data_IF_830373729969
#
_entry.id   IF_830373729969
#
_cell.length_a   1.000
_cell.length_b   1.000
_cell.length_c   1.000
_cell.angle_alpha   90.00
_cell.angle_beta   90.00
_cell.angle_gamma   90.00
#
_symmetry.space_group_name_H-M   'P 1'
#
loop_
_entity.id
_entity.type
_entity.pdbx_description
1 polymer ?
#
# COMPACT_ATOMS: atom_id res chain seq x y z
N UNK A 1 20.83 9.07 16.24
CA UNK A 1 19.90 7.74 16.16
C UNK A 1 19.34 7.13 14.86
N UNK A 2 18.64 6.04 14.88
CA UNK A 2 18.54 5.29 13.26
C UNK A 2 16.99 6.26 13.17
N UNK A 3 17.37 6.79 11.65
CA UNK A 3 16.12 7.56 11.36
C UNK A 3 16.40 9.14 11.09
N UNK A 4 17.59 9.77 11.84
CA UNK A 4 17.58 11.15 12.08
C UNK A 4 18.66 11.13 10.60
N UNK A 5 19.02 12.72 10.22
CA UNK A 5 19.16 13.16 9.08
C UNK A 5 20.95 13.19 9.13
N UNK A 6 21.96 12.99 10.29
CA UNK A 6 22.62 12.55 10.54
C UNK A 6 23.29 11.17 10.65
N UNK A 7 22.11 10.29 10.61
CA UNK A 7 22.35 9.00 10.45
C UNK A 7 22.73 8.71 8.88
N UNK A 8 21.37 9.07 8.67
CA UNK A 8 21.32 9.62 6.60
C UNK A 8 22.45 9.35 6.46
N UNK A 9 23.23 10.93 6.65
CA UNK A 9 24.22 11.59 6.21
C UNK A 9 25.73 10.45 6.33
N UNK A 10 25.51 9.80 7.49
CA UNK A 10 26.34 8.71 7.66
C UNK A 10 26.73 7.71 7.02
N UNK A 11 25.61 6.96 6.83
CA UNK A 11 25.68 5.75 5.41
C UNK A 11 25.12 6.19 4.79
N UNK A 12 25.71 7.96 3.81
CA UNK A 12 26.05 8.11 2.83
C UNK A 12 27.56 8.05 2.41
N UNK A 13 28.08 8.18 3.48
CA UNK A 13 29.68 7.54 3.56
C UNK A 13 29.95 6.64 3.23
N UNK A 14 30.97 6.28 1.87
CA UNK A 14 31.05 5.08 1.17
C UNK A 14 31.73 4.30 2.59
N UNK A 15 32.76 4.94 3.71
CA UNK A 15 33.80 4.38 4.35
C UNK A 15 32.16 3.54 5.73
N UNK A 16 30.98 3.76 5.53
CA UNK A 16 29.91 3.25 6.64
C UNK A 16 29.03 2.61 6.02
N UNK A 17 29.46 2.25 4.38
CA UNK A 17 27.94 1.49 4.17
C UNK A 17 28.37 -0.31 4.44
N UNK A 18 29.92 -0.45 4.97
CA UNK A 18 29.73 -1.91 5.42
C UNK A 18 29.50 -1.73 7.17
N UNK A 19 28.49 -0.48 7.66
CA UNK A 19 28.31 -0.70 8.39
C UNK A 19 26.80 -1.36 8.46
N UNK A 20 26.12 -2.74 9.75
CA UNK A 20 24.86 -3.19 9.36
C UNK A 20 23.64 -2.29 9.20
N UNK A 21 23.99 -1.24 9.96
CA UNK A 21 22.87 -0.24 10.04
C UNK A 21 22.66 0.63 8.67
N UNK A 22 23.49 -0.18 7.55
CA UNK A 22 23.58 1.01 6.52
C UNK A 22 23.64 0.10 4.85
N UNK A 23 22.97 -1.10 5.52
CA UNK A 23 23.24 -2.19 4.22
C UNK A 23 21.63 -1.99 3.71
N UNK A 24 21.71 -2.15 2.38
CA UNK A 24 20.38 -2.20 1.21
C UNK A 24 20.24 -3.81 2.02
N UNK A 25 21.20 -4.94 1.92
CA UNK A 25 20.45 -6.26 2.46
C UNK A 25 20.98 -6.79 3.54
N UNK A 26 20.30 -6.08 4.67
CA UNK A 26 21.05 -6.47 6.38
C UNK A 26 21.38 -8.00 6.38
N UNK A 27 20.32 -8.46 6.17
CA UNK A 27 20.16 -10.21 6.57
C UNK A 27 21.33 -11.10 5.36
N UNK A 28 21.38 -10.77 4.35
CA UNK A 28 22.97 -11.20 3.77
C UNK A 28 24.01 -10.57 3.92
N UNK A 29 23.89 -9.44 3.99
CA UNK A 29 25.37 -8.98 5.43
C UNK A 29 25.64 -9.71 6.17
N UNK A 30 24.51 -10.10 7.30
CA UNK A 30 24.75 -10.41 8.53
C UNK A 30 24.93 -12.15 8.11
N UNK A 31 24.73 -12.54 7.46
CA UNK A 31 25.34 -13.73 7.06
C UNK A 31 26.84 -14.37 6.48
N UNK A 32 27.07 -12.92 5.42
CA UNK A 32 28.64 -12.72 5.25
C UNK A 32 29.38 -12.89 6.26
N UNK A 33 29.07 -11.86 7.21
CA UNK A 33 30.04 -11.49 8.44
C UNK A 33 30.03 -12.79 9.56
N UNK A 34 29.13 -13.95 9.57
CA UNK A 34 29.52 -14.79 10.25
C UNK A 34 30.12 -15.66 9.82
N UNK A 35 30.67 -15.23 8.15
CA UNK A 35 31.33 -16.18 7.76
C UNK A 35 30.35 -17.17 6.83
N UNK A 36 29.19 -17.48 6.49
CA UNK A 36 28.13 -18.13 5.96
C UNK A 36 27.49 -17.37 4.76
N UNK A 37 29.06 -17.16 3.86
CA UNK A 37 28.98 -16.31 2.24
C UNK A 37 28.12 -17.26 1.37
N UNK A 38 28.43 -18.36 1.49
CA UNK A 38 27.99 -19.26 0.50
C UNK A 38 25.90 -19.36 0.63
N UNK A 39 25.54 -19.30 1.78
CA UNK A 39 23.91 -18.93 2.70
C UNK A 39 23.77 -17.61 2.24
N UNK A 40 24.79 -16.64 2.40
CA UNK A 40 24.50 -15.14 1.91
C UNK A 40 24.15 -15.07 0.57
N UNK A 41 24.72 -15.46 -0.25
CA UNK A 41 24.50 -15.78 -1.77
C UNK A 41 23.36 -16.43 -2.39
N UNK A 42 22.75 -17.84 -1.68
CA UNK A 42 21.52 -18.59 -1.62
C UNK A 42 20.65 -17.70 -1.29
N UNK A 43 20.65 -16.56 -0.65
CA UNK A 43 19.61 -15.79 0.20
C UNK A 43 19.28 -14.62 -0.92
N UNK A 44 20.54 -14.18 -1.36
CA UNK A 44 20.22 -13.23 -2.13
C UNK A 44 19.61 -13.31 -3.81
N UNK A 45 20.29 -14.55 -4.24
CA UNK A 45 19.32 -15.07 -5.67
C UNK A 45 18.17 -15.68 -5.16
N UNK A 46 17.44 -16.05 -4.07
CA UNK A 46 15.99 -16.09 -3.46
C UNK A 46 15.30 -14.82 -3.35
N UNK A 47 16.16 -14.02 -2.79
CA UNK A 47 15.43 -12.16 -3.08
C UNK A 47 15.41 -12.18 -4.54
N UNK A 48 16.01 -11.78 -5.35
CA UNK A 48 16.17 -11.68 -6.40
C UNK A 48 14.62 -12.75 -7.90
N UNK A 49 14.76 -13.69 -7.22
CA UNK A 49 13.88 -14.40 -7.91
C UNK A 49 12.17 -14.04 -7.19
N UNK A 50 11.93 -13.38 -5.63
CA UNK A 50 10.91 -13.42 -4.89
C UNK A 50 10.26 -11.99 -5.48
N UNK A 51 11.04 -11.25 -5.70
CA UNK A 51 10.92 -9.61 -5.45
C UNK A 51 9.80 -9.23 -6.66
N UNK A 52 10.25 -9.66 -8.00
CA UNK A 52 9.45 -9.56 -8.78
C UNK A 52 7.93 -10.35 -9.26
N UNK A 53 7.95 -11.06 -8.31
CA UNK A 53 6.54 -11.76 -8.20
C UNK A 53 5.87 -10.92 -7.28
N UNK A 54 6.25 -10.43 -6.23
CA UNK A 54 5.33 -9.06 -5.39
C UNK A 54 5.20 -8.42 -6.18
N UNK A 55 5.93 -7.78 -6.51
CA UNK A 55 5.50 -6.36 -7.47
C UNK A 55 4.50 -6.65 -8.55
N UNK A 56 5.11 -8.26 -9.19
CA UNK A 56 3.27 -8.19 -10.44
C UNK A 56 1.96 -7.79 -9.45
N UNK A 57 2.50 -8.88 -8.31
CA UNK A 57 1.06 -9.21 -7.58
C UNK A 57 0.10 -8.34 -7.05
N UNK A 58 1.24 -6.69 -6.66
CA UNK A 58 1.06 -5.61 -6.20
C UNK A 58 0.32 -4.71 -7.60
N UNK A 59 0.90 -4.67 -8.88
CA UNK A 59 0.63 -3.92 -9.83
C UNK A 59 -0.74 -4.88 -10.35
N UNK A 60 -1.00 -5.75 -10.22
CA UNK A 60 -2.04 -6.68 -10.82
C UNK A 60 -3.32 -6.48 -9.64
N UNK A 61 -3.41 -5.69 -8.13
CA UNK A 61 -4.10 -5.73 -7.06
C UNK A 61 -4.30 -4.54 -7.50
N UNK A 62 -3.39 -3.34 -7.73
CA UNK A 62 -3.73 -2.02 -8.10
C UNK A 62 -4.65 -1.87 -9.31
N UNK A 63 -3.95 -2.35 -10.63
CA UNK A 63 -5.06 -2.33 -11.65
C UNK A 63 -6.39 -2.37 -11.26
N UNK A 64 -6.86 -3.95 -10.42
CA UNK A 64 -8.40 -4.07 -10.21
C UNK A 64 -9.08 -2.95 -9.85
N UNK A 65 -8.60 -2.24 -8.54
CA UNK A 65 -9.15 -1.64 -7.62
C UNK A 65 -9.74 -0.35 -8.71
N UNK A 66 -8.86 -0.10 -9.72
CA UNK A 66 -8.54 1.33 -10.20
C UNK A 66 -9.95 0.84 -11.19
N UNK A 67 -9.88 -0.10 -11.75
CA UNK A 67 -10.75 -0.52 -12.70
C UNK A 67 -12.43 -0.84 -12.02
N UNK A 68 -12.53 -1.57 -11.06
CA UNK A 68 -14.14 -1.70 -10.16
C UNK A 68 -14.13 0.02 -9.71
N UNK A 69 -13.44 0.66 -9.24
CA UNK A 69 -13.83 2.44 -9.05
C UNK A 69 -13.89 3.12 -10.00
N UNK A 70 -13.44 2.78 -11.56
CA UNK A 70 -13.96 3.56 -12.91
C UNK A 70 -15.51 2.61 -13.42
N UNK A 71 -15.27 1.66 -13.29
CA UNK A 71 -16.94 1.13 -13.33
C UNK A 71 -18.11 1.37 -12.39
N UNK A 72 -17.43 1.92 -11.59
CA UNK A 72 -18.66 2.06 -10.10
C UNK A 72 -18.79 3.49 -10.22
N UNK A 73 -17.75 4.42 -11.21
CA UNK A 73 -18.17 6.07 -11.69
C UNK A 73 -17.40 6.59 -10.83
N UNK A 74 -16.64 6.03 -10.00
CA UNK A 74 -15.85 7.06 -9.38
C UNK A 74 -14.66 7.68 -9.51
N UNK A 75 -14.25 7.64 -10.74
CA UNK A 75 -13.09 8.26 -11.30
C UNK A 75 -13.29 8.99 -12.36
N UNK A 76 -12.73 9.93 -12.72
CA UNK A 76 -12.78 11.25 -13.83
C UNK A 76 -12.20 10.41 -15.17
N UNK A 77 -13.22 10.04 -16.44
CA UNK A 77 -12.60 9.14 -17.20
C UNK A 77 -12.90 7.87 -17.42
N UNK A 78 -13.82 7.10 -16.30
CA UNK A 78 -14.20 5.99 -16.35
C UNK A 78 -14.06 5.00 -17.53
N UNK A 79 -15.41 5.71 -18.53
CA UNK A 79 -15.46 4.76 -20.03
C UNK A 79 -14.14 4.56 -20.39
N UNK A 80 -13.35 5.29 -20.38
CA UNK A 80 -11.38 5.08 -21.29
C UNK A 80 -11.20 4.15 -20.39
N UNK A 81 -10.39 4.14 -18.97
CA UNK A 81 -10.21 3.44 -17.98
C UNK A 81 -10.70 2.17 -17.51
N UNK A 82 -12.28 1.54 -17.67
CA UNK A 82 -12.95 0.82 -18.03
C UNK A 82 -12.74 -0.06 -19.29
N UNK A 83 -12.14 0.29 -20.23
CA UNK A 83 -12.20 -0.25 -21.58
C UNK A 83 -11.20 -1.71 -21.63
N UNK A 84 -11.50 -2.44 -21.66
CA UNK A 84 -11.03 -3.45 -21.51
C UNK A 84 -11.01 -4.46 -22.82
N UNK A 85 -9.40 -5.11 -23.11
CA UNK A 85 -9.19 -5.43 -24.36
C UNK A 85 -9.81 -6.61 -24.96
N UNK A 86 -10.30 -6.40 -25.78
CA UNK A 86 -11.59 -7.65 -26.58
C UNK A 86 -11.03 -8.82 -26.88
N UNK A 87 -9.73 -9.55 -26.81
CA UNK A 87 -9.12 -10.51 -26.69
C UNK A 87 -8.76 -11.20 -25.53
N UNK A 88 -8.26 -10.39 -24.75
CA UNK A 88 -7.43 -11.04 -23.49
C UNK A 88 -8.68 -10.53 -22.02
N UNK A 89 -9.67 -9.60 -22.26
CA UNK A 89 -10.11 -9.70 -21.08
C UNK A 89 -9.44 -8.70 -19.58
N UNK A 90 -8.63 -8.29 -20.32
CA UNK A 90 -7.77 -7.23 -19.46
C UNK A 90 -7.73 -5.52 -19.47
N UNK A 91 -7.84 -5.33 -18.67
CA UNK A 91 -7.69 -3.20 -18.28
C UNK A 91 -6.47 -2.40 -19.02
N UNK A 92 -6.35 -2.76 -20.05
CA UNK A 92 -4.29 -2.71 -20.38
C UNK A 92 -4.68 -0.77 -20.23
N UNK A 93 -5.21 -0.24 -20.77
CA UNK A 93 -5.14 1.21 -20.54
C UNK A 93 -4.70 1.36 -19.12
N UNK A 94 -5.63 0.93 -18.17
CA UNK A 94 -4.94 0.95 -16.38
C UNK A 94 -3.88 0.55 -16.67
N UNK A 95 -3.54 -0.62 -16.91
CA UNK A 95 -2.09 -1.21 -16.64
C UNK A 95 -0.99 -0.38 -16.98
N UNK A 96 -0.93 0.37 -18.50
CA UNK A 96 -0.29 0.90 -18.81
C UNK A 96 0.29 2.08 -18.08
N UNK A 97 -1.11 3.21 -17.82
CA UNK A 97 -0.52 4.62 -17.14
C UNK A 97 -0.16 4.11 -15.42
N UNK A 98 -0.96 2.95 -14.81
CA UNK A 98 -0.24 2.50 -12.80
C UNK A 98 0.84 2.24 -13.59
N UNK A 99 1.47 1.45 -14.57
CA UNK A 99 2.94 1.13 -14.63
C UNK A 99 3.71 1.98 -14.80
N UNK A 100 3.49 2.57 -16.15
CA UNK A 100 4.50 3.93 -16.32
C UNK A 100 4.78 5.02 -14.70
N UNK A 101 3.44 5.51 -14.09
CA UNK A 101 3.36 6.09 -13.10
C UNK A 101 4.32 5.45 -12.37
N UNK A 102 4.60 4.13 -11.60
CA UNK A 102 5.21 2.81 -11.27
C UNK A 102 6.43 3.32 -11.13
N UNK A 103 7.13 3.19 -12.88
CA UNK A 103 8.56 3.37 -13.10
C UNK A 103 9.10 4.59 -13.01
N UNK A 104 8.20 5.69 -13.05
CA UNK A 104 8.99 6.80 -12.50
C UNK A 104 9.02 7.39 -11.24
N UNK A 105 7.88 7.00 -10.70
CA UNK A 105 7.99 7.06 -8.72
C UNK A 105 9.29 6.49 -8.15
N UNK A 106 9.73 5.29 -8.81
CA UNK A 106 10.39 4.65 -8.49
C UNK A 106 11.92 4.84 -9.16
N UNK A 107 11.77 5.73 -10.24
CA UNK A 107 12.76 5.90 -10.46
C UNK A 107 13.10 7.14 -9.82
N UNK A 108 12.59 8.04 -9.17
CA UNK A 108 12.92 9.18 -8.69
C UNK A 108 13.05 9.60 -7.15
N UNK A 109 12.28 8.44 -6.73
CA UNK A 109 12.11 8.67 -4.89
C UNK A 109 12.81 7.10 -4.12
N UNK A 110 13.09 7.73 -2.95
CA UNK A 110 13.78 6.43 -2.36
C UNK A 110 12.97 5.59 -2.22
N UNK A 111 13.34 4.44 -1.87
CA UNK A 111 12.54 3.15 -1.34
C UNK A 111 12.00 3.94 0.37
N UNK A 112 12.54 4.05 1.66
CA UNK A 112 12.09 4.09 2.38
C UNK A 112 10.95 5.02 2.55
N UNK A 113 11.60 6.19 1.93
CA UNK A 113 10.28 7.35 1.88
C UNK A 113 8.93 6.56 1.42
N UNK A 114 8.88 5.82 0.03
CA UNK A 114 8.24 5.29 -0.30
C UNK A 114 7.44 4.25 0.47
N UNK A 115 7.96 3.37 1.16
CA UNK A 115 7.85 2.46 2.61
C UNK A 115 6.82 2.81 3.01
N UNK A 116 7.67 4.11 3.53
CA UNK A 116 6.55 4.96 5.02
C UNK A 116 5.51 5.32 4.85
N UNK A 117 4.95 5.81 3.48
CA UNK A 117 3.73 6.28 2.52
C UNK A 117 2.74 5.68 2.50
N UNK A 118 3.44 4.14 2.17
CA UNK A 118 2.85 2.78 2.20
C UNK A 118 2.43 2.56 3.22
N UNK A 119 3.11 2.52 4.09
CA UNK A 119 2.75 1.89 5.87
C UNK A 119 1.38 2.57 6.09
N UNK A 120 1.75 4.23 5.67
CA UNK A 120 0.59 5.27 6.40
C UNK A 120 -0.94 4.59 5.72
N UNK A 121 -0.94 4.42 4.26
CA UNK A 121 -2.14 3.79 3.59
C UNK A 121 -2.38 2.61 4.16
N UNK A 122 -1.36 1.79 4.27
CA UNK A 122 -1.99 0.33 4.92
C UNK A 122 -2.50 0.40 6.14
N UNK A 123 -1.93 1.12 6.97
CA UNK A 123 -2.78 1.26 8.35
C UNK A 123 -3.75 2.00 8.19
N UNK A 124 -3.97 3.16 7.79
CA UNK A 124 -5.12 3.51 7.64
C UNK A 124 -6.39 2.87 6.92
N UNK A 125 -6.21 1.80 5.99
CA UNK A 125 -7.16 0.96 5.28
C UNK A 125 -7.04 -0.33 6.69
N UNK A 126 -6.50 -0.60 7.29
CA UNK A 126 -6.69 -1.53 8.49
C UNK A 126 -7.33 -1.14 9.53
N UNK A 127 -7.44 0.30 9.99
CA UNK A 127 -7.90 1.18 10.67
C UNK A 127 -9.36 0.93 10.27
N UNK A 128 -10.13 1.66 8.95
CA UNK A 128 -10.85 1.52 8.50
C UNK A 128 -11.84 -0.17 8.25
N UNK A 129 -10.98 -0.75 8.30
CA UNK A 129 -11.59 -2.31 8.36
C UNK A 129 -11.89 -3.09 9.88
N UNK A 130 -10.54 -1.93 10.39
CA UNK A 130 -11.41 -2.59 11.90
C UNK A 130 -12.62 -2.27 12.58
N UNK A 131 -12.58 -0.86 11.81
CA UNK A 131 -14.15 0.08 12.32
C UNK A 131 -15.12 -0.66 11.15
N UNK A 132 -14.84 -0.94 10.17
CA UNK A 132 -16.03 -1.35 9.31
C UNK A 132 -16.47 -2.95 10.17
N UNK A 133 -15.84 -3.85 10.42
CA UNK A 133 -15.94 -4.95 10.90
C UNK A 133 -17.12 -5.05 12.15
N UNK A 134 -16.58 -3.95 13.44
CA UNK A 134 -17.47 -3.55 14.38
C UNK A 134 -18.82 -2.89 13.49
N UNK A 135 -18.71 -1.82 12.70
CA UNK A 135 -19.79 -1.23 12.54
C UNK A 135 -21.05 -2.63 11.96
N UNK A 136 -20.14 -3.45 10.75
CA UNK A 136 -21.16 -4.45 10.08
C UNK A 136 -21.48 -5.23 11.49
N UNK A 137 -20.95 -5.46 12.19
CA UNK A 137 -21.72 -6.28 13.62
C UNK A 137 -22.78 -6.36 14.07
N UNK A 138 -22.97 -4.21 14.48
CA UNK A 138 -23.89 -3.83 14.78
C UNK A 138 -25.27 -3.46 13.60
N UNK A 139 -24.45 -3.36 12.61
CA UNK A 139 -26.30 -3.26 11.58
C UNK A 139 -26.47 -4.16 11.36
N UNK A 140 -25.78 -5.49 10.39
CA UNK A 140 -26.40 -6.58 9.81
C UNK A 140 -25.88 -7.94 10.95
N UNK A 141 -25.84 -7.91 11.53
CA UNK A 141 -26.15 -9.31 12.44
C UNK A 141 -26.25 -10.45 11.94
N UNK A 142 -27.80 -10.48 11.44
CA UNK A 142 -28.49 -11.99 11.27
C UNK A 142 -27.16 -12.54 9.46
N UNK A 143 -26.51 -11.46 8.86
CA UNK A 143 -25.90 -11.91 7.75
C UNK A 143 -25.13 -13.24 8.18
N UNK A 144 -25.14 -14.57 6.95
CA UNK A 144 -24.64 -15.96 7.01
C UNK A 144 -22.91 -14.95 6.98
N UNK A 145 -22.18 -15.86 7.44
CA UNK A 145 -20.62 -15.44 8.22
C UNK A 145 -19.95 -17.10 8.00
N UNK A 146 -19.31 -17.45 7.01
CA UNK A 146 -18.48 -18.83 7.30
C UNK A 146 -17.62 -18.67 8.05
N UNK A 147 -16.83 -17.23 8.16
CA UNK A 147 -15.86 -16.87 9.15
C UNK A 147 -16.08 -16.07 10.26
N UNK A 148 -16.28 -16.16 11.58
CA UNK A 148 -16.88 -15.19 12.37
C UNK A 148 -15.40 -15.11 13.50
N UNK A 149 -15.08 -13.73 13.51
CA UNK A 149 -14.02 -13.06 14.74
C UNK A 149 -14.12 -13.52 15.95
N UNK A 150 -13.35 -13.84 16.38
CA UNK A 150 -14.04 -14.07 18.10
C UNK A 150 -13.65 -12.68 19.05
N UNK A 151 -14.40 -12.42 19.61
CA UNK A 151 -14.45 -11.35 20.68
C UNK A 151 -14.39 -9.71 19.89
N UNK A 152 -14.77 -9.57 18.95
CA UNK A 152 -14.82 -8.43 18.55
C UNK A 152 -14.29 -7.13 18.81
N UNK A 153 -15.19 -7.28 20.00
CA UNK A 153 -15.31 -5.89 20.73
C UNK A 153 -14.46 -5.45 21.48
N UNK A 154 -13.38 -6.67 21.60
CA UNK A 154 -11.95 -6.82 22.51
C UNK A 154 -11.00 -6.76 21.10
N UNK A 155 -10.98 -7.64 20.03
CA UNK A 155 -9.72 -7.35 19.04
C UNK A 155 -9.95 -6.26 18.03
N UNK A 156 -11.06 -5.84 17.64
CA UNK A 156 -11.55 -4.77 16.77
C UNK A 156 -10.91 -3.33 17.68
N UNK A 157 -11.26 -3.18 18.79
CA UNK A 157 -10.85 -1.41 19.28
C UNK A 157 -8.77 -2.00 19.42
N UNK A 158 -8.60 -3.29 19.91
CA UNK A 158 -7.13 -3.85 19.71
C UNK A 158 -6.41 -3.34 18.17
N UNK A 159 -7.01 -3.48 17.25
CA UNK A 159 -6.76 -4.06 16.40
C UNK A 159 -6.49 -1.91 15.70
N UNK A 160 -7.43 -1.32 16.10
CA UNK A 160 -7.98 0.25 15.81
C UNK A 160 -6.34 0.56 16.65
N UNK A 161 -6.66 0.50 17.69
CA UNK A 161 -5.28 1.01 18.52
C UNK A 161 -4.21 1.15 18.08
N UNK A 162 -3.69 -0.41 17.77
CA UNK A 162 -2.34 -0.89 17.39
C UNK A 162 -2.11 -0.03 16.23
N UNK A 163 -2.87 -0.28 14.48
CA UNK A 163 -2.99 1.00 13.78
C UNK A 163 -2.60 1.99 14.04
N UNK A 164 -3.74 2.53 15.14
CA UNK A 164 -3.39 4.53 15.31
C UNK A 164 -2.02 4.72 15.29
N UNK A 165 -1.66 4.13 16.17
CA UNK A 165 -0.12 3.94 17.60
C UNK A 165 0.87 4.18 16.43
N UNK A 166 0.99 2.70 15.63
CA UNK A 166 2.05 3.11 14.17
C UNK A 166 1.71 4.40 13.34
N UNK A 167 0.46 4.44 12.88
CA UNK A 167 0.28 5.70 12.48
C UNK A 167 0.82 6.81 12.70
N UNK A 168 0.70 7.37 14.42
CA UNK A 168 0.89 8.35 14.84
C UNK A 168 2.86 8.57 15.23
N UNK A 169 3.08 7.02 15.28
CA UNK A 169 4.82 6.91 15.65
C UNK A 169 5.74 7.33 14.27
N UNK A 170 4.79 7.45 13.08
CA UNK A 170 5.59 7.57 11.64
C UNK A 170 5.97 8.83 11.15
N UNK A 171 6.97 9.19 11.36
CA UNK A 171 7.43 10.83 10.38
C UNK A 171 5.89 11.67 10.30
N UNK A 172 6.21 13.13 11.00
CA UNK A 172 5.12 14.03 10.76
C UNK A 172 4.98 14.34 9.11
N UNK A 173 5.91 14.18 8.38
CA UNK A 173 6.35 14.61 6.69
C UNK A 173 5.39 13.56 6.36
N UNK A 174 5.08 12.25 6.36
CA UNK A 174 4.22 11.38 6.04
C UNK A 174 3.10 11.72 6.53
N UNK A 175 2.83 11.75 7.73
CA UNK A 175 1.31 12.00 8.08
C UNK A 175 0.72 13.18 7.26
N UNK A 176 1.45 14.61 7.36
CA UNK A 176 0.47 15.44 6.22
C UNK A 176 0.63 14.78 4.57
N UNK A 177 1.72 14.37 3.99
CA UNK A 177 1.54 13.69 2.72
C UNK A 177 0.08 12.83 2.99
N UNK A 178 0.28 11.92 3.60
CA UNK A 178 -1.01 10.67 3.74
C UNK A 178 -2.29 11.54 4.15
N UNK A 179 -2.43 12.56 4.69
CA UNK A 179 -3.91 13.78 5.15
C UNK A 179 -4.02 14.70 3.58
N UNK A 180 -2.82 15.15 3.20
CA UNK A 180 -2.93 16.27 1.83
C UNK A 180 -3.51 14.79 0.72
N UNK A 181 -3.00 13.54 0.49
CA UNK A 181 -3.83 13.31 -0.17
C UNK A 181 -5.66 12.54 -0.32
N UNK A 182 -5.49 12.57 0.66
CA UNK A 182 -6.77 12.15 1.38
C UNK A 182 -8.02 13.07 1.27
N UNK A 183 -7.32 14.68 1.72
CA UNK A 183 -7.89 15.29 0.96
C UNK A 183 -8.52 15.84 -0.43
N UNK A 184 -7.51 15.38 -1.56
CA UNK A 184 -7.67 15.16 -2.48
C UNK A 184 -8.04 14.21 -3.11
N UNK A 185 -7.95 13.41 -2.58
CA UNK A 185 -9.18 11.91 -2.78
C UNK A 185 -10.72 12.63 -2.78
N UNK A 186 -10.89 13.02 -1.45
CA UNK A 186 -11.88 13.38 -1.01
C UNK A 186 -12.57 14.89 -1.79
N UNK A 187 -11.89 15.67 -2.31
CA UNK A 187 -12.23 16.88 -3.21
C UNK A 187 -12.51 16.15 -4.58
N UNK A 188 -12.05 15.31 -5.09
CA UNK A 188 -12.27 14.31 -6.23
C UNK A 188 -13.24 14.00 -5.91
N UNK A 189 -13.92 13.11 -5.67
CA UNK A 189 -14.88 12.64 -4.83
C UNK A 189 -16.28 13.47 -4.46
N UNK A 190 -16.31 14.91 -4.22
CA UNK A 190 -17.39 15.75 -3.94
C UNK A 190 -17.57 16.27 -5.29
N UNK A 191 -16.62 16.40 -5.84
CA UNK A 191 -16.33 17.73 -7.09
C UNK A 191 -16.74 16.37 -8.13
N UNK A 192 -17.17 15.10 -8.45
CA UNK A 192 -17.27 14.07 -9.40
C UNK A 192 -18.05 13.02 -8.96
N UNK A 193 -17.30 12.24 -8.14
CA UNK A 193 -17.77 10.65 -7.72
C UNK A 193 -19.70 10.76 -7.25
N UNK A 194 -19.78 12.08 -6.11
CA UNK A 194 -20.91 12.33 -5.60
C UNK A 194 -22.11 12.23 -7.07
N UNK A 195 -21.74 13.17 -7.84
CA UNK A 195 -22.67 13.77 -9.02
C UNK A 195 -23.13 12.79 -9.87
N UNK A 196 -22.33 11.10 -9.84
CA UNK A 196 -21.94 10.46 -11.43
C UNK A 196 -21.87 8.78 -10.45
N UNK A 197 -22.22 8.80 -9.15
CA UNK A 197 -22.19 7.43 -8.44
C UNK A 197 -23.89 6.52 -9.05
N UNK A 198 -23.69 5.63 -9.12
CA UNK A 198 -24.81 4.61 -9.43
C UNK A 198 -25.87 4.76 -8.22
N UNK A 199 -25.04 4.77 -7.07
CA UNK A 199 -25.98 4.77 -5.99
C UNK A 199 -26.92 6.12 -5.62
N UNK A 200 -26.79 6.66 -6.58
CA UNK A 200 -28.04 7.86 -6.51
C UNK A 200 -28.87 7.67 -7.46
N UNK A 201 -28.83 6.85 -8.46
CA UNK A 201 -29.66 6.41 -9.50
C UNK A 201 -30.33 5.12 -9.15
N UNK A 202 -31.17 4.81 -8.17
CA UNK A 202 -32.17 3.98 -8.60
C UNK A 202 -32.52 3.31 -9.82
N UNK A 203 -31.66 2.01 -10.45
CA UNK A 203 -31.92 1.68 -11.50
C UNK A 203 -33.59 0.88 -11.28
N UNK A 204 -34.17 2.01 -12.34
CA UNK A 204 -35.61 1.42 -12.31
C UNK A 204 -35.71 -0.19 -13.02
#
# INVERSE_FOLDING_TARGET
CPGSEAFFAACAQEANRTLLACSDEPLAHVLDMIGWGKVAQLLALAAFLALPSVILMMLFGQTRIFFVMARDGLLPFGETLSKVHPKFGTPYIVTLITGSAVTIFAAFFPVGVLADISNSGTLFAFLTVAVGVMVLRRREPNRPRPFRTPLIWLVGPLAFIGCAFLLFSLPLRTQFTFLLWTLVGLLVYFAYGYRKSPLAKPRA
#
